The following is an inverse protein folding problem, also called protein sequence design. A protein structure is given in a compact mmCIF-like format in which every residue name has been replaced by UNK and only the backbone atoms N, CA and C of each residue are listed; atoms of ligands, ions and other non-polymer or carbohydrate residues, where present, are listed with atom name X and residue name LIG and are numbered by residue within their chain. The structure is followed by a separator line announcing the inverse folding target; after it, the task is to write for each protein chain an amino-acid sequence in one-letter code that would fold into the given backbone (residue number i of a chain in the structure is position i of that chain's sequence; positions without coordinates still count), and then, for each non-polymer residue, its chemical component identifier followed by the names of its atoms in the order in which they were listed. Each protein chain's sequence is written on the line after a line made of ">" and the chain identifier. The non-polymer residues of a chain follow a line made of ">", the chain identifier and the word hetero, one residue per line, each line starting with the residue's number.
data_IF_865366087266
#
_entry.id   IF_865366087266
#
_cell.length_a   1.000
_cell.length_b   1.000
_cell.length_c   1.000
_cell.angle_alpha   90.00
_cell.angle_beta   90.00
_cell.angle_gamma   90.00
#
_symmetry.space_group_name_H-M   'P 1'
#
loop_
_entity.id
_entity.type
_entity.pdbx_description
1 polymer ?
#
# COMPACT_ATOMS: atom_id res chain seq x y z
N UNK A 1 40.98 52.11 67.56
CA UNK A 1 40.79 51.15 66.95
C UNK A 1 39.69 50.60 67.12
N UNK A 2 38.74 50.57 65.79
CA UNK A 2 37.58 49.74 64.96
C UNK A 2 38.31 48.75 64.16
N UNK A 3 37.89 47.64 65.00
CA UNK A 3 37.69 46.43 63.81
C UNK A 3 36.77 46.22 62.92
N UNK A 4 36.73 46.66 61.89
CA UNK A 4 35.55 46.13 61.03
C UNK A 4 35.75 44.09 60.72
N UNK A 5 34.24 44.18 60.44
CA UNK A 5 33.90 42.70 60.63
C UNK A 5 33.40 42.42 58.57
N UNK A 6 34.14 41.69 58.10
CA UNK A 6 34.13 41.26 56.91
C UNK A 6 33.09 40.36 56.39
N UNK A 7 31.90 40.18 56.66
CA UNK A 7 31.16 39.02 56.06
C UNK A 7 31.51 38.83 54.78
N UNK A 8 31.58 37.72 54.28
CA UNK A 8 31.81 37.20 53.23
C UNK A 8 30.03 36.32 52.74
N UNK A 9 29.64 36.35 52.23
CA UNK A 9 28.25 36.08 51.62
C UNK A 9 28.53 35.31 50.38
N UNK A 10 28.53 33.72 50.90
CA UNK A 10 28.30 33.09 49.60
C UNK A 10 27.20 32.88 49.36
N UNK A 11 27.30 33.23 47.66
CA UNK A 11 26.51 32.68 46.84
C UNK A 11 26.27 31.17 46.38
N UNK A 12 25.86 30.85 46.63
CA UNK A 12 25.59 29.02 46.47
C UNK A 12 24.76 29.14 45.07
N UNK A 13 25.31 29.22 43.95
CA UNK A 13 24.39 28.90 42.58
C UNK A 13 24.15 27.11 42.65
N UNK A 14 22.88 27.20 42.64
CA UNK A 14 22.29 26.03 42.14
C UNK A 14 21.87 26.19 40.41
N UNK A 15 22.59 25.45 40.10
CA UNK A 15 22.42 25.16 38.39
C UNK A 15 21.19 24.02 38.70
N UNK A 16 20.26 24.65 37.92
CA UNK A 16 18.89 23.44 37.54
C UNK A 16 19.47 23.03 36.22
N UNK A 17 19.83 22.20 36.28
CA UNK A 17 19.88 21.23 35.19
C UNK A 17 18.44 21.24 34.80
N UNK A 18 17.47 21.31 33.88
CA UNK A 18 16.77 21.54 33.14
C UNK A 18 17.18 20.38 31.84
N UNK A 19 16.87 19.09 32.19
CA UNK A 19 16.90 18.09 31.50
C UNK A 19 15.87 18.19 30.02
N UNK A 20 16.64 18.49 29.34
CA UNK A 20 15.53 18.64 27.83
C UNK A 20 15.27 17.32 27.15
N UNK A 21 13.98 16.42 27.97
CA UNK A 21 13.39 15.18 27.17
C UNK A 21 13.34 15.80 26.02
N UNK A 22 14.13 15.06 25.01
CA UNK A 22 13.42 15.82 23.93
C UNK A 22 12.96 14.37 22.93
N UNK A 23 11.71 14.59 23.50
CA UNK A 23 10.82 13.36 22.98
C UNK A 23 11.34 13.67 21.58
N UNK A 24 11.95 12.40 21.14
CA UNK A 24 11.82 11.51 19.67
C UNK A 24 10.37 11.59 19.08
N UNK A 25 9.61 12.44 18.54
CA UNK A 25 8.74 12.15 17.92
C UNK A 25 8.65 11.57 16.97
N UNK A 26 9.14 10.12 16.84
CA UNK A 26 8.93 9.35 15.77
C UNK A 26 7.99 9.65 15.42
N UNK A 27 8.17 10.44 13.73
CA UNK A 27 6.88 10.48 12.75
C UNK A 27 5.69 9.38 12.83
N UNK A 28 5.60 8.60 13.35
CA UNK A 28 4.52 7.33 13.29
C UNK A 28 3.61 7.95 12.63
N UNK A 29 3.52 7.52 11.48
CA UNK A 29 2.18 8.35 10.38
C UNK A 29 0.96 6.90 10.35
N UNK A 30 0.18 8.24 10.39
CA UNK A 30 -1.08 7.42 11.59
C UNK A 30 -1.38 5.96 10.60
N UNK A 31 -2.12 5.30 11.28
CA UNK A 31 -2.52 4.02 10.90
C UNK A 31 -3.67 4.17 9.19
N UNK A 32 -3.18 3.72 8.38
CA UNK A 32 -4.64 3.62 7.09
C UNK A 32 -5.75 3.86 7.85
N UNK A 33 -5.91 2.62 8.95
CA UNK A 33 -7.44 2.39 9.96
C UNK A 33 -7.98 3.14 10.32
N UNK A 34 -7.01 4.59 11.01
CA UNK A 34 -7.61 5.24 12.17
C UNK A 34 -8.87 5.98 11.92
N UNK A 35 -9.28 5.84 10.75
CA UNK A 35 -10.53 6.18 10.83
C UNK A 35 -11.97 5.65 11.09
N UNK A 36 -10.87 4.25 11.74
CA UNK A 36 -12.30 3.19 12.22
C UNK A 36 -11.61 3.13 13.80
N UNK A 37 -10.72 3.67 14.27
CA UNK A 37 -10.94 3.53 15.73
C UNK A 37 -11.90 3.68 16.96
N UNK A 38 -12.76 4.80 16.54
CA UNK A 38 -14.20 5.25 17.23
C UNK A 38 -15.16 4.38 17.01
N UNK A 39 -15.37 3.52 15.97
CA UNK A 39 -16.32 2.69 15.52
C UNK A 39 -16.71 2.28 16.79
N UNK A 40 -17.76 1.28 17.19
CA UNK A 40 -18.70 1.15 18.59
C UNK A 40 -19.44 -0.17 17.81
N UNK A 41 -19.96 -0.01 16.45
CA UNK A 41 -20.85 -1.40 16.07
C UNK A 41 -20.13 -1.65 15.13
N UNK A 42 -20.75 -2.69 14.43
CA UNK A 42 -20.40 -3.60 13.32
C UNK A 42 -20.65 -2.58 11.70
N UNK A 43 -20.02 -2.80 11.21
CA UNK A 43 -20.24 -1.74 10.10
C UNK A 43 -19.57 -2.61 8.52
N UNK A 44 -20.63 -2.32 7.94
CA UNK A 44 -20.33 -3.45 6.54
C UNK A 44 -20.45 -2.47 5.45
N UNK A 45 -18.97 -2.33 4.49
CA UNK A 45 -18.85 -1.49 3.90
C UNK A 45 -18.20 -2.73 2.20
N UNK A 46 -19.66 -2.42 1.37
CA UNK A 46 -19.11 -2.86 -0.18
C UNK A 46 -18.06 -1.90 -0.64
N UNK A 47 -16.89 -2.34 -0.80
CA UNK A 47 -16.07 -1.92 -2.00
C UNK A 47 -16.05 -2.15 -3.15
N UNK A 48 -16.42 -3.19 -3.55
CA UNK A 48 -16.32 -3.49 -4.89
C UNK A 48 -17.38 -4.33 -5.09
N UNK A 49 -18.43 -4.08 -6.09
CA UNK A 49 -19.37 -5.34 -6.89
C UNK A 49 -19.61 -4.98 -8.32
N UNK A 50 -18.48 -6.34 -9.08
CA UNK A 50 -18.73 -5.76 -10.67
C UNK A 50 -18.82 -7.72 -11.24
N UNK A 51 -18.98 -7.65 -12.21
CA UNK A 51 -18.91 -8.65 -13.33
C UNK A 51 -17.76 -8.50 -14.43
N UNK A 52 -17.23 -7.41 -14.06
CA UNK A 52 -16.10 -6.66 -15.27
C UNK A 52 -14.63 -6.56 -14.34
N UNK A 53 -13.86 -6.20 -15.41
CA UNK A 53 -12.46 -5.75 -14.69
C UNK A 53 -12.16 -4.11 -14.67
N UNK A 54 -11.68 -3.86 -13.90
CA UNK A 54 -11.29 -2.46 -14.64
C UNK A 54 -11.03 -1.75 -15.84
N UNK A 55 -10.70 -2.85 -16.92
CA UNK A 55 -10.80 -1.82 -18.46
C UNK A 55 -12.30 -2.20 -18.60
N UNK A 56 -13.12 -2.89 -18.14
CA UNK A 56 -14.60 -3.01 -18.33
C UNK A 56 -15.09 -4.17 -19.12
N UNK A 57 -13.96 -4.85 -19.43
CA UNK A 57 -13.82 -6.34 -19.91
C UNK A 57 -15.14 -6.99 -19.09
N UNK A 58 -15.80 -8.19 -19.41
CA UNK A 58 -16.45 -9.45 -18.97
C UNK A 58 -15.64 -10.22 -17.89
N UNK A 59 -15.79 -10.73 -16.90
CA UNK A 59 -14.76 -11.56 -16.16
C UNK A 59 -15.36 -12.97 -17.11
N UNK A 60 -14.72 -14.02 -17.06
CA UNK A 60 -14.32 -14.87 -17.77
C UNK A 60 -15.68 -16.11 -16.72
N UNK A 61 -16.27 -17.13 -17.08
CA UNK A 61 -16.80 -18.36 -16.11
C UNK A 61 -15.23 -18.77 -15.05
N UNK A 62 -16.00 -19.00 -14.11
CA UNK A 62 -15.32 -19.62 -13.01
C UNK A 62 -14.36 -20.92 -13.68
N UNK A 63 -13.16 -21.40 -13.67
CA UNK A 63 -12.49 -22.38 -13.85
C UNK A 63 -13.18 -23.47 -13.13
N UNK A 64 -13.28 -24.78 -14.06
CA UNK A 64 -13.91 -26.06 -13.95
C UNK A 64 -13.30 -27.16 -12.91
N UNK A 65 -13.45 -27.19 -11.64
CA UNK A 65 -13.20 -28.39 -10.81
C UNK A 65 -12.54 -28.06 -10.04
N UNK A 66 -11.35 -28.82 -9.24
CA UNK A 66 -11.62 -27.73 -7.10
C UNK A 66 -10.87 -26.62 -7.84
N UNK A 67 -10.94 -25.62 -6.82
CA UNK A 67 -10.54 -24.22 -6.43
C UNK A 67 -9.17 -24.24 -5.44
N UNK A 68 -7.99 -23.40 -6.05
CA UNK A 68 -7.42 -23.02 -4.96
C UNK A 68 -7.47 -21.77 -5.20
N UNK A 69 -7.14 -21.12 -3.64
CA UNK A 69 -7.23 -19.92 -3.27
C UNK A 69 -5.58 -19.38 -2.66
N UNK A 70 -5.67 -18.32 -3.50
CA UNK A 70 -3.79 -18.00 -3.18
C UNK A 70 -4.35 -16.30 -2.78
N UNK A 71 -3.45 -15.81 -1.53
CA UNK A 71 -3.55 -14.69 -1.29
C UNK A 71 -2.14 -13.98 -1.28
N UNK A 72 -1.66 -12.95 -1.88
CA UNK A 72 -0.18 -12.37 -2.11
C UNK A 72 -0.45 -11.34 -1.53
N UNK A 73 0.46 -10.82 -0.86
CA UNK A 73 0.69 -9.74 -0.63
C UNK A 73 2.04 -8.89 -1.34
N UNK A 74 2.11 -7.95 -2.27
CA UNK A 74 2.68 -7.36 -3.32
C UNK A 74 3.02 -6.08 -2.61
N UNK A 75 4.54 -5.29 -2.68
CA UNK A 75 5.13 -4.53 -1.82
C UNK A 75 6.04 -4.31 -2.74
N UNK A 76 5.66 -2.57 -3.59
CA UNK A 76 5.85 -2.05 -4.71
C UNK A 76 7.28 -0.82 -4.15
N UNK A 77 7.91 -0.69 -4.34
CA UNK A 77 9.13 0.52 -3.99
C UNK A 77 8.68 1.92 -4.67
N UNK A 78 8.87 3.17 -4.35
CA UNK A 78 8.45 3.79 -5.17
C UNK A 78 9.39 4.03 -6.82
N UNK A 79 8.47 4.36 -7.98
CA UNK A 79 9.27 4.20 -8.75
C UNK A 79 9.31 2.64 -9.57
N UNK A 80 9.16 1.60 -8.60
CA UNK A 80 9.15 0.40 -9.20
C UNK A 80 8.12 0.09 -10.23
N UNK A 81 8.20 -1.05 -11.59
CA UNK A 81 7.66 -1.39 -11.95
C UNK A 81 7.24 -2.93 -12.10
N UNK A 82 6.06 -3.65 -12.32
CA UNK A 82 5.61 -5.20 -13.20
C UNK A 82 6.21 -4.93 -14.56
N UNK A 83 6.97 -6.44 -14.62
CA UNK A 83 7.33 -6.53 -16.12
C UNK A 83 5.62 -6.51 -16.81
N UNK A 84 5.51 -6.77 -18.14
CA UNK A 84 4.67 -6.85 -19.17
C UNK A 84 4.08 -7.71 -18.86
N UNK A 85 3.02 -8.69 -17.97
CA UNK A 85 2.04 -10.41 -18.07
C UNK A 85 0.62 -9.89 -18.08
N UNK A 86 0.28 -11.45 -18.29
CA UNK A 86 -1.07 -11.01 -17.64
C UNK A 86 -1.57 -12.03 -16.97
N UNK A 87 -2.92 -11.99 -16.54
CA UNK A 87 -3.30 -13.34 -15.78
C UNK A 87 -4.40 -13.85 -16.25
N UNK A 88 -3.94 -15.65 -16.34
CA UNK A 88 -5.16 -16.42 -16.68
C UNK A 88 -5.99 -17.18 -15.97
N UNK A 89 -6.07 -16.17 -14.97
CA UNK A 89 -6.94 -16.34 -13.84
C UNK A 89 -7.71 -15.45 -13.29
N UNK A 90 -8.73 -15.34 -12.55
CA UNK A 90 -9.70 -14.15 -12.29
C UNK A 90 -8.78 -13.95 -10.88
N UNK A 91 -8.50 -12.43 -10.61
CA UNK A 91 -7.88 -12.27 -9.36
C UNK A 91 -8.08 -10.69 -9.21
N UNK A 92 -8.58 -9.73 -7.75
CA UNK A 92 -8.99 -9.16 -7.36
C UNK A 92 -8.07 -8.93 -6.17
N UNK A 93 -7.80 -7.53 -5.58
CA UNK A 93 -7.18 -6.72 -5.22
C UNK A 93 -7.64 -5.56 -3.77
N UNK A 94 -7.26 -5.30 -3.13
CA UNK A 94 -7.30 -4.03 -1.89
C UNK A 94 -5.94 -3.36 -1.98
N UNK A 95 -5.75 -1.95 -2.12
CA UNK A 95 -4.74 -1.16 -2.08
C UNK A 95 -4.76 -0.88 -0.45
N UNK A 96 -3.71 -1.43 0.29
CA UNK A 96 -3.82 -1.05 1.71
C UNK A 96 -2.47 0.55 1.93
N UNK A 97 -2.16 0.77 0.95
CA UNK A 97 -1.10 2.00 0.71
C UNK A 97 -0.33 2.05 -0.08
N UNK A 98 -0.54 3.73 -0.70
CA UNK A 98 0.34 4.78 -1.76
C UNK A 98 -1.06 4.41 -2.73
N UNK A 99 -0.07 4.62 -4.19
CA UNK A 99 -1.07 4.77 -5.68
C UNK A 99 -0.43 3.98 -6.39
N UNK A 100 -1.49 3.01 -7.32
CA UNK A 100 -1.13 1.88 -8.33
C UNK A 100 -1.38 2.47 -9.32
N UNK A 101 -0.30 2.54 -10.43
CA UNK A 101 -0.90 2.98 -11.96
C UNK A 101 -1.08 1.34 -12.54
N UNK A 102 -1.83 0.74 -13.87
CA UNK A 102 -2.40 -0.09 -14.26
C UNK A 102 -2.29 0.20 -15.25
N UNK A 103 -1.17 -0.04 -16.72
CA UNK A 103 -1.69 0.01 -17.74
C UNK A 103 -1.73 -0.86 -18.45
N UNK A 104 -2.42 -1.12 -19.21
CA UNK A 104 -2.71 -2.19 -20.44
C UNK A 104 -2.13 -2.24 -21.44
N UNK A 105 -2.08 -3.32 -22.49
CA UNK A 105 -1.24 -2.90 -23.80
C UNK A 105 -2.19 -1.58 -24.46
N UNK A 106 -3.24 -2.34 -24.58
CA UNK A 106 -3.93 -1.03 -25.46
C UNK A 106 -3.75 0.10 -25.26
N UNK A 107 -3.02 0.66 -24.31
CA UNK A 107 -3.03 2.24 -23.52
C UNK A 107 -4.00 2.64 -22.25
N UNK A 108 -4.97 1.84 -22.83
CA UNK A 108 -6.08 1.89 -20.97
C UNK A 108 -4.99 1.92 -19.53
N UNK A 109 -5.54 3.30 -18.94
CA UNK A 109 -5.07 2.99 -17.61
C UNK A 109 -6.16 3.11 -16.44
N UNK A 110 -5.90 2.62 -15.29
CA UNK A 110 -6.25 2.78 -14.27
C UNK A 110 -5.44 3.52 -13.07
N UNK A 111 -5.89 4.20 -12.17
CA UNK A 111 -5.16 4.53 -11.30
C UNK A 111 -5.81 4.12 -9.88
N UNK A 112 -5.58 3.43 -8.96
CA UNK A 112 -6.09 2.72 -7.63
C UNK A 112 -5.41 3.38 -6.62
N UNK A 113 -6.12 3.74 -5.54
CA UNK A 113 -5.51 4.80 -4.12
C UNK A 113 -5.84 3.64 -2.93
N UNK A 114 -4.99 3.87 -1.72
CA UNK A 114 -5.41 3.13 -0.98
C UNK A 114 -6.63 3.30 -0.22
N UNK A 115 -7.46 2.01 -0.40
CA UNK A 115 -8.88 2.09 0.77
C UNK A 115 -9.31 1.40 -0.74
N UNK A 116 -9.11 1.73 -1.97
CA UNK A 116 -9.98 1.00 -3.31
C UNK A 116 -9.57 -0.44 -3.66
N UNK A 117 -10.80 -1.27 -3.88
CA UNK A 117 -10.65 -2.37 -4.71
C UNK A 117 -10.20 -2.15 -5.63
N UNK A 118 -9.60 -3.37 -6.69
CA UNK A 118 -9.64 -3.53 -8.08
C UNK A 118 -9.66 -4.97 -8.37
N UNK A 119 -10.32 -4.96 -9.73
CA UNK A 119 -10.82 -6.83 -10.08
C UNK A 119 -9.88 -6.49 -11.27
N UNK A 120 -8.59 -7.46 -11.91
CA UNK A 120 -7.58 -7.00 -12.88
C UNK A 120 -8.40 -7.75 -14.16
N UNK A 121 -7.90 -7.40 -15.17
CA UNK A 121 -7.60 -8.00 -16.39
C UNK A 121 -7.50 -9.30 -16.33
N UNK A 122 -8.42 -10.36 -17.15
CA UNK A 122 -8.33 -11.88 -17.50
C UNK A 122 -7.87 -11.83 -18.83
N UNK A 123 -6.50 -12.29 -19.25
CA UNK A 123 -6.35 -12.44 -20.29
C UNK A 123 -5.56 -11.51 -21.20
N UNK A 124 -5.91 -10.10 -21.08
CA UNK A 124 -5.20 -8.88 -21.59
C UNK A 124 -3.81 -8.93 -20.94
N UNK A 125 -2.99 -8.02 -21.51
CA UNK A 125 -1.57 -8.11 -21.18
C UNK A 125 -1.58 -6.51 -20.64
N UNK A 126 -0.86 -6.28 -19.60
CA UNK A 126 -0.76 -4.79 -18.81
C UNK A 126 0.43 -5.15 -17.61
N UNK A 127 0.57 -4.00 -17.07
CA UNK A 127 1.74 -3.89 -16.30
C UNK A 127 0.99 -2.58 -15.26
N UNK A 128 1.74 -3.50 -13.77
CA UNK A 128 1.51 -2.13 -12.97
C UNK A 128 2.92 -1.25 -12.71
N UNK A 129 2.59 -0.10 -12.00
CA UNK A 129 3.82 0.51 -11.71
C UNK A 129 3.12 1.47 -10.26
N UNK A 130 4.33 1.85 -9.66
CA UNK A 130 4.33 2.36 -7.98
C UNK A 130 4.58 4.53 -8.88
N UNK A 131 3.79 4.77 -9.67
CA UNK A 131 3.70 6.01 -9.49
C UNK A 131 3.62 7.35 -8.99
N UNK A 132 3.44 6.88 -7.22
CA UNK A 132 3.12 7.49 -6.20
C UNK A 132 4.52 8.21 -5.76
N UNK A 133 4.19 8.57 -3.98
CA UNK A 133 5.17 8.86 -3.44
C UNK A 133 6.01 8.01 -2.23
N UNK A 134 5.17 7.11 -2.27
CA UNK A 134 5.12 6.07 -0.90
C UNK A 134 4.90 4.20 -1.58
N UNK A 135 5.63 3.83 -0.61
CA UNK A 135 5.54 2.21 -1.29
C UNK A 135 3.83 1.76 -1.30
N UNK A 136 3.95 0.73 -2.32
CA UNK A 136 2.67 0.35 -2.30
C UNK A 136 2.65 -1.01 -1.64
N UNK A 137 1.28 -0.85 -0.67
CA UNK A 137 0.82 -2.07 0.19
C UNK A 137 -0.53 -2.89 -0.85
N UNK A 138 0.01 -3.74 -1.80
CA UNK A 138 -1.31 -4.02 -2.19
C UNK A 138 -1.53 -6.03 -1.93
N UNK A 139 -3.13 -6.10 -1.55
CA UNK A 139 -3.13 -7.48 -1.28
C UNK A 139 -3.49 -8.11 -2.11
N UNK A 140 -3.61 -9.10 -3.25
CA UNK A 140 -4.30 -9.48 -3.97
C UNK A 140 -4.94 -11.06 -3.77
N UNK A 141 -6.10 -11.44 -4.07
CA UNK A 141 -6.67 -12.80 -4.54
C UNK A 141 -6.70 -13.26 -5.35
N UNK A 142 -6.48 -14.48 -5.93
CA UNK A 142 -6.70 -15.09 -6.50
C UNK A 142 -7.74 -16.32 -6.77
N UNK A 143 -8.38 -16.88 -7.52
CA UNK A 143 -9.12 -17.96 -7.81
C UNK A 143 -8.56 -18.78 -8.98
N UNK A 144 -7.72 -19.56 -8.45
CA UNK A 144 -6.76 -20.06 -9.21
C UNK A 144 -7.33 -21.83 -9.24
N UNK A 145 -6.56 -23.03 -9.79
CA UNK A 145 -6.58 -24.43 -9.43
C UNK A 145 -5.15 -24.86 -9.65
N UNK A 146 -4.91 -25.73 -8.81
CA UNK A 146 -3.78 -26.37 -9.01
C UNK A 146 -2.61 -26.76 -9.91
N UNK A 147 -1.16 -25.72 -9.84
CA UNK A 147 -0.68 -26.31 -11.53
C UNK A 147 -1.19 -25.06 -12.48
N UNK A 148 -1.76 -24.01 -11.92
CA UNK A 148 -2.04 -22.95 -12.60
C UNK A 148 -0.87 -22.00 -12.77
N UNK A 149 -0.32 -21.07 -13.44
CA UNK A 149 0.34 -20.01 -13.08
C UNK A 149 -0.48 -18.51 -12.87
N UNK A 150 -0.18 -17.79 -11.28
CA UNK A 150 -0.65 -16.63 -11.43
C UNK A 150 -0.95 -15.62 -12.58
N UNK A 151 0.89 -15.69 -12.74
CA UNK A 151 1.14 -14.98 -13.50
C UNK A 151 1.48 -15.09 -14.70
N UNK A 152 1.62 -14.52 -15.60
CA UNK A 152 2.23 -15.56 -17.52
C UNK A 152 3.10 -13.80 -17.28
N UNK A 153 4.91 -13.79 -17.50
CA UNK A 153 5.37 -12.85 -18.64
C UNK A 153 5.48 -12.66 -19.52
N UNK A 154 5.58 -11.51 -20.38
CA UNK A 154 5.60 -11.06 -21.70
C UNK A 154 6.81 -9.96 -21.98
N UNK A 155 8.21 -10.94 -21.67
CA UNK A 155 9.50 -10.01 -22.09
C UNK A 155 9.87 -9.94 -23.54
N UNK A 156 8.57 -10.26 -24.62
CA UNK A 156 9.19 -10.11 -26.18
C UNK A 156 8.22 -8.20 -25.93
N UNK A 157 7.46 -8.15 -25.10
CA UNK A 157 6.68 -6.90 -25.51
C UNK A 157 7.57 -5.47 -25.12
N UNK A 158 8.07 -5.28 -26.03
CA UNK A 158 8.76 -3.77 -25.93
C UNK A 158 8.63 -2.39 -25.82
N UNK A 159 6.96 -2.11 -25.17
CA UNK A 159 6.72 -1.30 -25.27
C UNK A 159 6.98 -0.66 -23.90
N UNK A 160 7.02 0.77 -24.20
CA UNK A 160 7.61 1.69 -22.63
C UNK A 160 6.29 1.82 -22.13
N UNK A 161 6.59 1.97 -20.64
CA UNK A 161 5.03 1.63 -19.73
C UNK A 161 5.18 3.00 -19.13
N UNK A 162 4.65 3.66 -19.79
CA UNK A 162 4.29 5.87 -20.12
C UNK A 162 3.61 5.64 -19.23
#
# INVERSE_FOLDING_TARGET
>A
MKRTLSIFLSVLTVVVLTGCKTCCKSSCSPSPFAQYDNITAVQKLELKRTSESWDGAALPDYLKGKPELVVMRYIFPVGSKLPWHHHPVINYGILQQGELTIVGLDGKRQVVRAGDAIVEMVGPIHCGMNTGDKPIVLDMFYLTQKGLPLAVQHPEVQKPME
#
